data_IF_389864044882
#
_entry.id   IF_389864044882
#
_cell.length_a   1.000
_cell.length_b   1.000
_cell.length_c   1.000
_cell.angle_alpha   90.00
_cell.angle_beta   90.00
_cell.angle_gamma   90.00
#
_symmetry.space_group_name_H-M   'P 1'
#
loop_
_entity.id
_entity.type
_entity.pdbx_description
1 polymer ?
#
# COMPACT_ATOMS: atom_id res chain seq x y z
N UNK A 1 16.50 2.51 -1.70
CA UNK A 1 16.40 1.10 -2.33
C UNK A 1 16.35 1.38 -3.89
N UNK A 2 16.39 0.04 -4.45
CA UNK A 2 15.25 -0.20 -6.07
C UNK A 2 14.55 -1.27 -5.96
N UNK A 3 13.66 -1.49 -6.23
CA UNK A 3 12.50 -2.13 -6.49
C UNK A 3 11.92 -2.77 -7.82
N UNK A 4 12.02 -4.05 -7.88
CA UNK A 4 10.84 -4.11 -9.65
C UNK A 4 9.57 -4.29 -8.52
N UNK A 5 8.39 -3.97 -9.67
CA UNK A 5 6.94 -4.23 -9.44
C UNK A 5 6.75 -4.46 -10.95
N UNK A 6 5.65 -5.31 -10.70
CA UNK A 6 4.91 -5.64 -12.00
C UNK A 6 3.54 -5.17 -11.65
N UNK A 7 3.58 -3.97 -13.01
CA UNK A 7 2.29 -3.63 -13.64
C UNK A 7 1.24 -3.98 -14.21
N UNK A 8 0.11 -4.00 -14.16
CA UNK A 8 -1.01 -5.04 -15.00
C UNK A 8 -1.66 -3.35 -15.82
N UNK A 9 -1.81 -3.30 -17.03
CA UNK A 9 -2.33 -2.67 -17.75
C UNK A 9 -3.72 -3.32 -18.41
N UNK A 10 -4.32 -3.35 -18.34
CA UNK A 10 -5.53 -4.45 -18.68
C UNK A 10 -4.99 -6.01 -18.53
N UNK A 11 -4.84 -6.12 -19.77
CA UNK A 11 -4.20 -8.00 -20.17
C UNK A 11 -3.18 -8.14 -20.27
N UNK A 12 -2.26 -6.49 -20.19
CA UNK A 12 -1.10 -6.53 -20.22
C UNK A 12 -0.64 -6.16 -19.29
N UNK A 13 0.98 -6.88 -18.92
CA UNK A 13 2.07 -7.18 -17.70
C UNK A 13 3.23 -6.14 -18.46
N UNK A 14 3.89 -5.27 -17.66
CA UNK A 14 5.28 -4.36 -17.30
C UNK A 14 5.56 -4.86 -15.98
N UNK A 15 7.10 -4.89 -16.54
CA UNK A 15 7.90 -4.71 -14.86
C UNK A 15 8.46 -3.04 -15.03
N UNK A 16 7.83 -2.67 -14.12
CA UNK A 16 8.57 -1.36 -13.59
C UNK A 16 9.43 -1.10 -12.81
N UNK A 17 10.12 0.00 -12.09
CA UNK A 17 11.60 0.27 -11.16
C UNK A 17 10.98 1.16 -10.15
N UNK A 18 10.80 1.23 -8.34
CA UNK A 18 10.29 1.90 -7.79
C UNK A 18 11.78 2.35 -6.79
N UNK A 19 12.42 3.63 -7.34
CA UNK A 19 13.43 3.94 -6.32
C UNK A 19 12.72 5.01 -5.20
N UNK A 20 12.97 4.00 -3.86
CA UNK A 20 12.60 4.74 -2.42
C UNK A 20 13.94 5.52 -2.74
N UNK A 21 13.34 6.61 -1.90
CA UNK A 21 14.02 7.80 -0.80
C UNK A 21 13.43 7.90 0.47
N UNK A 22 13.90 8.73 1.27
CA UNK A 22 13.07 9.03 2.65
C UNK A 22 12.36 9.92 2.36
N UNK A 23 10.75 9.02 2.16
CA UNK A 23 9.34 10.42 2.02
C UNK A 23 9.30 10.72 0.47
N UNK A 24 10.00 9.74 -0.25
CA UNK A 24 10.09 9.89 -1.41
C UNK A 24 9.90 8.58 -2.72
N UNK A 25 9.63 8.34 -3.95
CA UNK A 25 9.32 7.30 -4.19
C UNK A 25 9.48 7.55 -5.90
N UNK A 26 10.02 7.37 -6.63
CA UNK A 26 10.52 7.46 -7.98
C UNK A 26 9.96 6.36 -8.43
N UNK A 27 8.94 6.29 -9.61
CA UNK A 27 8.56 5.76 -10.87
C UNK A 27 9.15 5.54 -12.32
N UNK A 28 9.78 4.66 -12.89
CA UNK A 28 10.33 4.48 -14.04
C UNK A 28 9.94 2.88 -14.33
N UNK A 29 9.20 3.52 -15.89
CA UNK A 29 8.24 2.73 -16.89
C UNK A 29 9.70 2.08 -18.21
N UNK A 30 9.36 0.90 -18.35
CA UNK A 30 9.60 0.51 -19.71
C UNK A 30 9.82 1.47 -21.02
N UNK A 31 8.51 2.11 -20.90
CA UNK A 31 8.06 3.52 -22.02
C UNK A 31 8.79 4.57 -21.84
N UNK A 32 10.12 4.57 -20.79
CA UNK A 32 10.61 5.94 -20.62
C UNK A 32 10.22 6.96 -19.84
N UNK A 33 8.67 6.25 -19.21
CA UNK A 33 8.52 7.50 -18.40
C UNK A 33 8.96 7.38 -16.91
N UNK A 34 9.53 8.90 -16.14
CA UNK A 34 9.98 8.64 -15.11
C UNK A 34 9.66 9.71 -13.93
N UNK A 35 8.71 9.27 -13.30
CA UNK A 35 8.63 10.92 -11.92
C UNK A 35 8.43 10.11 -10.53
N UNK A 36 8.79 11.47 -9.80
CA UNK A 36 8.61 11.42 -8.46
C UNK A 36 7.97 12.08 -7.42
N UNK A 37 7.36 11.21 -6.82
CA UNK A 37 6.45 11.36 -5.57
C UNK A 37 6.78 11.62 -4.50
N UNK A 38 6.34 13.09 -3.40
CA UNK A 38 7.01 12.53 -2.11
C UNK A 38 5.86 13.02 -1.22
N UNK A 39 5.69 12.51 0.08
CA UNK A 39 4.85 12.49 0.72
C UNK A 39 5.38 12.15 2.31
N UNK A 40 4.02 12.04 3.47
CA UNK A 40 4.85 11.53 4.82
C UNK A 40 5.73 10.50 4.51
N UNK A 41 5.31 9.11 4.12
CA UNK A 41 5.91 8.05 4.05
C UNK A 41 5.80 7.56 2.52
N UNK A 42 6.75 6.64 2.56
CA UNK A 42 6.81 5.58 0.86
C UNK A 42 5.46 4.89 0.59
N UNK A 43 4.38 4.37 1.74
CA UNK A 43 3.35 4.18 1.44
C UNK A 43 2.09 5.07 0.80
N UNK A 44 2.12 6.72 1.30
CA UNK A 44 1.59 7.65 1.01
C UNK A 44 2.05 7.96 -0.48
N UNK A 45 3.27 8.01 -0.81
CA UNK A 45 4.22 8.27 -2.06
C UNK A 45 3.63 7.13 -3.00
N UNK A 46 3.19 5.85 -2.43
CA UNK A 46 2.84 4.65 -3.59
C UNK A 46 1.46 4.94 -3.72
N UNK A 47 0.63 5.70 -2.95
CA UNK A 47 -1.20 5.86 -2.72
C UNK A 47 -0.97 6.93 -3.88
N UNK A 48 -0.20 7.73 -3.91
CA UNK A 48 -0.24 8.95 -5.01
C UNK A 48 0.34 8.29 -6.37
N UNK A 49 1.23 7.68 -6.27
CA UNK A 49 1.40 7.10 -7.67
C UNK A 49 0.26 6.21 -8.43
N UNK A 50 -0.50 5.54 -7.61
CA UNK A 50 -1.46 4.79 -7.94
C UNK A 50 -2.93 5.67 -8.66
N UNK A 51 -3.21 6.48 -7.77
CA UNK A 51 -3.80 7.70 -8.02
C UNK A 51 -3.80 8.44 -9.52
N UNK A 52 -2.76 8.32 -9.74
CA UNK A 52 -2.00 9.35 -11.24
C UNK A 52 -2.53 8.02 -12.31
N UNK A 53 -2.29 6.89 -12.10
CA UNK A 53 -2.69 5.85 -12.68
C UNK A 53 -3.65 4.76 -12.10
N UNK A 54 -4.91 5.11 -12.23
CA UNK A 54 -6.10 4.77 -11.58
C UNK A 54 -6.14 3.08 -12.99
N UNK A 55 -6.15 2.81 -13.91
CA UNK A 55 -6.09 2.08 -14.90
C UNK A 55 -4.90 1.18 -14.50
N UNK A 56 -3.83 1.18 -14.08
CA UNK A 56 -2.51 0.59 -13.78
C UNK A 56 -2.75 -0.24 -12.25
N UNK A 57 -3.09 -1.22 -12.48
CA UNK A 57 -2.72 -2.17 -10.98
C UNK A 57 -1.44 -2.67 -10.75
N UNK A 58 -0.67 -1.77 -9.76
CA UNK A 58 0.52 -2.28 -8.98
C UNK A 58 0.45 -3.56 -8.55
N UNK A 59 0.83 -4.60 -8.77
CA UNK A 59 0.99 -5.94 -7.91
C UNK A 59 1.96 -5.82 -6.98
N UNK A 60 1.36 -5.05 -5.81
CA UNK A 60 2.59 -5.37 -4.79
C UNK A 60 1.10 -5.40 -3.66
N UNK A 61 1.50 -5.56 -2.28
CA UNK A 61 1.14 -5.44 -0.92
C UNK A 61 0.54 -4.31 -0.41
N UNK A 62 1.65 -2.64 -1.06
CA UNK A 62 1.14 -1.63 -1.02
C UNK A 62 -0.71 -1.10 -1.09
N UNK A 63 -0.85 -1.84 -2.73
CA UNK A 63 -1.80 -1.70 -3.00
C UNK A 63 -2.97 -2.50 -3.05
N UNK A 64 -2.78 -3.68 -1.74
CA UNK A 64 -3.64 -4.44 -1.39
C UNK A 64 -4.64 -4.12 -0.37
N UNK A 65 -6.18 -4.44 -0.36
CA UNK A 65 -7.49 -3.50 0.46
C UNK A 65 -6.91 -3.90 1.59
N UNK A 66 -6.94 -4.70 1.97
CA UNK A 66 -6.73 -4.89 3.64
C UNK A 66 -4.90 -4.69 4.08
N UNK A 67 -4.23 -4.16 3.41
CA UNK A 67 -2.70 -3.42 4.01
C UNK A 67 -2.97 -2.24 4.12
N UNK A 68 -2.58 -1.69 5.59
CA UNK A 68 -2.14 -0.72 5.69
C UNK A 68 -1.21 0.01 7.12
N UNK A 69 -0.61 0.99 7.14
CA UNK A 69 0.77 0.83 7.96
C UNK A 69 0.03 1.47 8.98
N UNK A 70 0.52 0.99 10.48
CA UNK A 70 0.32 1.66 11.58
C UNK A 70 1.03 3.20 11.70
N UNK A 71 0.43 4.20 12.36
CA UNK A 71 1.59 5.55 12.67
C UNK A 71 2.85 5.39 12.93
N UNK A 72 3.19 3.80 13.96
CA UNK A 72 4.39 3.45 14.29
C UNK A 72 5.59 3.34 12.79
N UNK A 73 4.70 2.22 12.11
CA UNK A 73 5.39 1.48 10.88
C UNK A 73 5.46 2.67 9.70
N UNK A 74 5.08 3.91 9.87
CA UNK A 74 5.23 5.36 9.27
C UNK A 74 6.36 5.73 9.48
N UNK A 75 6.36 5.80 10.38
CA UNK A 75 7.69 6.77 11.41
C UNK A 75 8.84 6.47 11.48
N UNK A 76 9.18 4.47 12.24
CA UNK A 76 9.94 3.76 11.93
C UNK A 76 10.78 3.11 10.75
N UNK A 77 10.35 3.21 9.96
CA UNK A 77 10.59 2.27 8.74
C UNK A 77 10.00 3.26 7.64
N UNK A 78 9.97 4.59 7.81
CA UNK A 78 9.71 5.23 6.59
C UNK A 78 8.53 4.90 5.66
N UNK A 79 7.49 4.35 6.25
CA UNK A 79 5.98 3.78 5.54
C UNK A 79 6.41 2.08 4.88
N UNK A 80 8.04 1.34 4.63
CA UNK A 80 8.40 0.71 3.86
C UNK A 80 7.36 -0.68 4.64
N UNK A 81 6.62 -1.04 5.74
CA UNK A 81 6.04 -1.93 5.52
C UNK A 81 4.73 -1.52 6.79
N UNK A 82 4.03 -2.37 6.75
CA UNK A 82 2.37 -2.14 6.66
C UNK A 82 1.89 -3.84 7.41
N UNK A 83 0.63 -3.53 8.22
CA UNK A 83 0.01 -4.75 8.23
C UNK A 83 -0.89 -5.15 7.17
N UNK A 84 -0.94 -6.68 7.03
CA UNK A 84 -1.75 -7.24 6.14
C UNK A 84 -2.80 -7.71 7.20
N UNK A 85 -4.33 -7.19 7.39
CA UNK A 85 -5.05 -7.58 8.32
C UNK A 85 -6.33 -8.21 7.76
N UNK A 86 -7.01 -9.10 9.13
CA UNK A 86 -8.27 -9.47 8.86
C UNK A 86 -9.05 -9.17 9.58
N UNK A 87 -10.32 -9.16 9.14
CA UNK A 87 -11.51 -8.85 9.96
C UNK A 87 -12.07 -9.57 11.22
N UNK A 88 -11.94 -8.91 12.10
CA UNK A 88 -12.16 -9.89 13.93
C UNK A 88 -11.14 -10.07 14.27
N UNK A 89 -9.77 -10.47 13.45
CA UNK A 89 -8.54 -10.41 14.34
C UNK A 89 -7.63 -9.73 14.77
N UNK A 90 -7.23 -9.52 16.05
CA UNK A 90 -5.84 -8.90 15.87
C UNK A 90 -4.60 -8.94 15.30
N UNK A 91 -4.08 -8.05 14.63
CA UNK A 91 -3.00 -8.31 14.10
C UNK A 91 -1.56 -8.02 14.44
N UNK A 92 -0.80 -8.88 14.82
CA UNK A 92 0.38 -9.32 14.99
C UNK A 92 1.65 -8.99 14.11
N UNK A 93 2.95 -9.04 14.73
CA UNK A 93 4.33 -9.08 14.72
C UNK A 93 4.44 -10.06 12.91
N UNK A 94 3.67 -10.94 13.19
CA UNK A 94 4.23 -12.04 11.71
C UNK A 94 2.90 -11.63 10.70
N UNK A 95 2.06 -10.23 11.00
CA UNK A 95 0.97 -10.14 9.77
C UNK A 95 2.04 -8.21 9.26
N UNK A 96 2.99 -8.56 9.46
CA UNK A 96 4.03 -7.38 9.31
C UNK A 96 4.82 -7.64 7.34
N UNK A 97 4.56 -7.29 6.61
CA UNK A 97 4.54 -7.37 5.16
C UNK A 97 5.24 -5.97 4.95
N UNK A 98 6.29 -6.04 3.67
CA UNK A 98 6.90 -5.06 2.54
C UNK A 98 6.07 -4.37 1.90
N UNK A 99 5.75 -3.85 1.77
CA UNK A 99 4.51 -2.74 0.94
C UNK A 99 5.16 -3.01 -0.60
N UNK A 100 6.59 -3.26 -1.13
CA UNK A 100 6.70 -3.57 -2.34
C UNK A 100 6.93 -5.41 -2.72
N UNK A 101 6.45 -6.43 -1.44
CA UNK A 101 6.62 -7.43 -1.86
C UNK A 101 5.05 -7.92 -2.84
N UNK A 102 5.22 -9.00 -3.33
CA UNK A 102 4.33 -8.93 -5.09
C UNK A 102 3.11 -9.30 -4.18
N UNK A 103 2.06 -9.17 -4.83
CA UNK A 103 0.48 -9.60 -4.21
C UNK A 103 -0.85 -9.04 -5.81
N UNK A 104 -1.06 -9.68 -5.88
CA UNK A 104 -2.19 -9.85 -7.34
C UNK A 104 -3.77 -9.65 -6.91
N UNK A 105 -4.09 -9.99 -5.78
CA UNK A 105 -5.29 -10.64 -5.16
C UNK A 105 -5.89 -8.95 -3.89
N UNK A 106 -6.81 -8.59 -4.04
CA UNK A 106 -7.77 -7.53 -3.62
C UNK A 106 -6.73 -6.02 -4.04
N UNK A 107 -6.30 -5.82 -5.34
CA UNK A 107 -5.49 -4.64 -5.44
C UNK A 107 -6.44 -4.02 -5.98
N UNK A 108 -6.32 -2.61 -5.09
CA UNK A 108 -6.74 -0.93 -5.20
C UNK A 108 -5.91 0.15 -6.12
N UNK A 109 -6.37 0.80 -6.80
CA UNK A 109 -5.93 1.92 -6.82
C UNK A 109 -6.23 2.86 -5.80
N UNK A 110 -7.35 3.28 -4.69
CA UNK A 110 -7.74 4.08 -4.23
C UNK A 110 -7.51 3.90 -2.75
N UNK A 111 -6.70 4.55 -2.25
CA UNK A 111 -6.43 4.71 -0.80
C UNK A 111 -7.04 4.73 -0.08
N UNK A 112 -8.36 5.47 -0.49
CA UNK A 112 -9.96 5.53 0.43
C UNK A 112 -10.35 4.47 0.75
N UNK A 113 -10.43 3.07 -0.02
CA UNK A 113 -10.91 1.51 0.19
C UNK A 113 -10.35 0.95 1.51
N UNK A 114 -8.47 1.35 1.01
CA UNK A 114 -7.45 0.84 2.42
C UNK A 114 -8.27 1.61 3.72
N UNK A 115 -7.79 2.59 3.85
CA UNK A 115 -9.06 4.05 4.90
C UNK A 115 -9.79 3.36 5.00
N UNK A 116 -10.82 2.74 4.73
CA UNK A 116 -12.35 2.73 5.24
C UNK A 116 -11.94 0.62 5.49
N UNK A 117 -11.61 -0.02 5.10
CA UNK A 117 -11.17 -1.17 5.43
C UNK A 117 -10.28 -1.40 6.79
N UNK A 118 -9.18 -0.28 7.40
CA UNK A 118 -8.80 -0.18 8.06
C UNK A 118 -10.01 -0.15 9.07
N UNK A 119 -10.83 1.25 9.00
CA UNK A 119 -11.43 1.70 9.66
C UNK A 119 -12.46 1.11 10.37
N UNK A 120 -13.07 -0.25 9.44
CA UNK A 120 -13.80 -1.72 9.87
C UNK A 120 -13.39 -2.84 10.40
N UNK A 121 -11.75 -2.95 10.36
CA UNK A 121 -10.70 -3.54 11.01
C UNK A 121 -10.96 -2.87 12.25
N UNK A 122 -10.48 -1.61 13.10
CA UNK A 122 -10.49 -0.96 13.81
C UNK A 122 -12.03 -1.30 14.79
N UNK A 123 -12.70 -0.65 14.56
CA UNK A 123 -14.23 -1.49 15.10
C UNK A 123 -14.82 -2.52 15.41
N UNK A 124 -14.27 -3.96 14.78
CA UNK A 124 -13.92 -5.19 15.80
C UNK A 124 -13.32 -4.79 17.40
N UNK A 125 -12.61 -4.21 17.41
CA UNK A 125 -11.63 -3.70 18.70
C UNK A 125 -11.94 -2.70 19.50
N UNK A 126 -12.98 -1.76 19.30
CA UNK A 126 -13.42 -0.88 19.51
C UNK A 126 -14.56 -0.77 20.94
N UNK A 127 -14.97 -0.35 21.63
CA UNK A 127 -15.81 -0.62 22.81
C UNK A 127 -17.30 -1.09 22.38
N UNK A 128 -17.59 -2.08 22.86
CA UNK A 128 -19.18 -2.56 22.08
C UNK A 128 -20.11 -1.19 22.82
N UNK A 129 -21.25 -1.06 21.66
CA UNK A 129 -22.38 -0.22 22.56
C UNK A 129 -22.98 -1.15 24.13
N UNK A 130 -22.70 -0.62 25.02
CA UNK A 130 -23.56 -0.64 26.04
C UNK A 130 -25.28 -0.90 25.95
N UNK A 131 -25.94 -2.57 25.68
CA UNK A 131 -27.26 -2.00 26.07
C UNK A 131 -27.74 -1.28 26.82
N UNK A 132 -28.82 -0.27 26.47
CA UNK A 132 -29.74 0.49 26.99
C UNK A 132 -30.41 -0.81 27.87
#
# INVERSE_FOLDING_TARGET
MKHRITLQIGDTFEIASLIERISSLTLIRDNGFKRTYSGDDLYLCLAKIRRDFPEIKFLCKGAKLNVYPSRMCSQMSNGSVAYEMTLGKQARRKDIVHIFDFEDKDITADISEQIDFYRHWISFFGPKPTPL
#
